data_IF_935797586817
#
_entry.id   IF_935797586817
#
_cell.length_a   1.000
_cell.length_b   1.000
_cell.length_c   1.000
_cell.angle_alpha   90.00
_cell.angle_beta   90.00
_cell.angle_gamma   90.00
#
_symmetry.space_group_name_H-M   'P 1'
#
loop_
_entity.id
_entity.type
_entity.pdbx_description
1 polymer ?
#
# COMPACT_ATOMS: atom_id res chain seq x y z
N UNK A 1 -7.33 -4.97 -13.67
CA UNK A 1 -6.37 -4.15 -13.49
C UNK A 1 -4.84 -4.56 -13.15
N UNK A 2 -4.09 -3.68 -13.55
CA UNK A 2 -2.53 -4.01 -12.94
C UNK A 2 -2.45 -4.51 -11.73
N UNK A 3 -2.92 -3.80 -10.54
CA UNK A 3 -2.88 -3.67 -9.17
C UNK A 3 -3.49 -5.02 -8.85
N UNK A 4 -4.67 -5.49 -9.24
CA UNK A 4 -5.26 -7.30 -9.31
C UNK A 4 -4.28 -7.80 -9.62
N UNK A 5 -3.94 -7.67 -11.44
CA UNK A 5 -2.93 -8.74 -11.55
C UNK A 5 -1.55 -9.12 -10.98
N UNK A 6 -1.15 -7.99 -10.49
CA UNK A 6 0.06 -7.98 -9.23
C UNK A 6 -0.05 -8.80 -8.01
N UNK A 7 -0.99 -8.40 -7.92
CA UNK A 7 -1.34 -9.41 -6.37
C UNK A 7 -1.87 -10.61 -6.38
N UNK A 8 -2.52 -10.78 -7.47
CA UNK A 8 -2.39 -12.46 -7.74
C UNK A 8 -1.20 -13.13 -8.18
N UNK A 9 -0.42 -12.38 -8.63
CA UNK A 9 0.94 -12.49 -8.61
C UNK A 9 1.57 -13.31 -7.80
N UNK A 10 1.78 -12.32 -6.65
CA UNK A 10 2.38 -12.16 -5.57
C UNK A 10 1.77 -13.07 -4.63
N UNK A 11 0.39 -13.85 -4.80
CA UNK A 11 -0.19 -14.58 -3.67
C UNK A 11 0.20 -15.81 -4.43
N UNK A 12 0.40 -16.24 -5.38
CA UNK A 12 1.03 -17.42 -6.29
C UNK A 12 2.35 -17.37 -5.96
N UNK A 13 3.22 -16.36 -5.80
CA UNK A 13 4.54 -16.65 -5.81
C UNK A 13 4.95 -16.73 -3.99
N UNK A 14 4.21 -16.45 -3.50
CA UNK A 14 3.99 -16.66 -1.64
C UNK A 14 5.12 -15.44 -1.63
N UNK A 15 4.83 -14.09 -2.05
CA UNK A 15 6.08 -13.18 -2.30
C UNK A 15 6.03 -12.41 -0.48
N UNK A 16 7.25 -12.13 -0.13
CA UNK A 16 7.45 -11.34 1.00
C UNK A 16 6.91 -10.40 0.87
N UNK A 17 6.87 -9.76 -0.15
CA UNK A 17 6.50 -8.09 -0.39
C UNK A 17 6.29 -7.75 -1.28
N UNK A 18 5.02 -7.22 -2.21
CA UNK A 18 4.67 -6.71 -2.87
C UNK A 18 4.77 -5.04 -2.96
N UNK A 19 5.13 -4.51 -4.26
CA UNK A 19 5.32 -2.98 -4.20
C UNK A 19 4.46 -2.86 -5.16
N UNK A 20 3.79 -1.42 -4.91
CA UNK A 20 2.75 -1.09 -5.92
C UNK A 20 3.23 0.54 -5.94
N UNK A 21 3.91 0.88 -7.81
CA UNK A 21 4.26 2.02 -7.67
C UNK A 21 2.71 2.88 -7.98
N UNK A 22 2.70 3.81 -7.59
CA UNK A 22 1.73 4.93 -7.86
C UNK A 22 2.01 6.28 -8.01
N UNK A 23 1.01 7.44 -8.72
CA UNK A 23 1.10 8.32 -9.08
C UNK A 23 0.23 9.39 -7.75
N UNK A 24 0.55 8.90 -6.54
CA UNK A 24 -0.28 9.29 -5.32
C UNK A 24 1.94 8.84 -3.74
N UNK A 25 1.95 9.65 -3.18
CA UNK A 25 3.14 9.48 -2.24
C UNK A 25 2.95 8.25 -1.61
N UNK A 26 1.37 7.43 -1.61
CA UNK A 26 0.82 6.29 -0.43
C UNK A 26 -0.32 6.86 -0.15
N UNK A 27 -0.54 6.41 1.40
CA UNK A 27 -1.90 6.99 1.64
C UNK A 27 -1.34 8.19 3.01
N UNK A 28 -2.22 9.43 2.47
CA UNK A 28 -2.11 10.30 3.32
C UNK A 28 -3.22 10.74 4.29
N UNK A 29 -2.83 11.55 5.87
CA UNK A 29 -4.24 11.63 6.64
C UNK A 29 -5.32 12.86 6.35
N UNK A 30 -5.59 13.04 7.52
CA UNK A 30 -6.63 14.52 7.29
C UNK A 30 -5.58 15.45 6.83
N UNK A 31 -4.47 15.69 7.02
CA UNK A 31 -3.45 16.71 7.26
C UNK A 31 -2.90 16.10 6.27
N UNK A 32 -3.14 15.52 4.83
CA UNK A 32 -2.10 15.30 3.91
C UNK A 32 -0.54 14.83 4.60
N UNK A 33 -0.51 14.41 5.51
CA UNK A 33 0.79 14.10 6.16
C UNK A 33 0.60 12.25 5.77
N UNK A 34 1.85 11.49 5.06
CA UNK A 34 2.05 10.13 4.81
C UNK A 34 1.90 9.85 6.17
N UNK A 35 0.84 8.17 5.82
CA UNK A 35 0.62 7.17 6.45
C UNK A 35 1.71 6.42 6.63
N UNK A 36 2.65 5.75 7.06
CA UNK A 36 3.57 4.83 6.79
C UNK A 36 3.31 3.68 7.24
N UNK A 37 2.47 3.21 8.09
CA UNK A 37 1.82 2.08 8.57
C UNK A 37 0.33 1.78 8.19
N UNK A 38 -0.11 0.83 7.94
CA UNK A 38 -1.62 0.60 8.37
C UNK A 38 -2.13 -0.76 8.30
N UNK A 39 -2.88 -1.25 8.92
CA UNK A 39 -3.54 -2.80 9.50
C UNK A 39 -5.16 -2.42 8.93
N UNK A 40 -5.51 -3.60 9.12
CA UNK A 40 -6.79 -3.66 8.64
C UNK A 40 -7.83 -2.62 9.56
N UNK A 41 -7.71 -2.88 10.45
CA UNK A 41 -8.38 -1.85 11.78
C UNK A 41 -8.77 -0.68 11.34
N UNK A 42 -7.02 -0.31 11.45
CA UNK A 42 -6.91 1.62 10.54
C UNK A 42 -7.95 1.61 9.44
N UNK A 43 -7.49 1.42 8.32
CA UNK A 43 -7.66 1.06 6.83
C UNK A 43 -9.56 0.89 7.10
N UNK A 44 -10.09 0.75 8.04
CA UNK A 44 -11.81 0.25 8.26
C UNK A 44 -12.08 1.62 9.05
N UNK A 45 -11.73 2.05 9.81
CA UNK A 45 -11.63 3.46 10.77
C UNK A 45 -11.76 4.67 9.75
N UNK A 46 -10.45 4.57 8.87
CA UNK A 46 -10.08 5.61 7.45
C UNK A 46 -10.92 6.10 6.49
N UNK A 47 -11.92 4.80 6.40
CA UNK A 47 -12.82 4.43 5.29
C UNK A 47 -13.97 5.65 5.71
N UNK A 48 -14.59 5.26 7.05
CA UNK A 48 -15.75 5.58 7.59
C UNK A 48 -15.55 7.39 8.08
N UNK A 49 -13.93 7.51 8.12
CA UNK A 49 -14.16 9.09 8.09
C UNK A 49 -13.59 9.59 7.19
N UNK A 50 -13.96 8.80 5.71
CA UNK A 50 -13.26 9.51 4.86
C UNK A 50 -12.89 10.05 4.39
N UNK A 51 -11.63 10.04 5.02
CA UNK A 51 -9.96 10.03 5.42
C UNK A 51 -9.31 9.49 3.60
N UNK A 52 -10.04 7.94 3.69
CA UNK A 52 -9.69 7.33 2.56
C UNK A 52 -11.03 7.05 1.55
N UNK A 53 -10.43 7.95 0.14
CA UNK A 53 -11.79 8.10 -0.74
C UNK A 53 -11.55 7.98 -2.19
N UNK A 54 -13.19 7.55 -2.71
CA UNK A 54 -12.54 7.59 -4.29
C UNK A 54 -11.63 6.52 -4.71
N UNK A 55 -10.80 6.69 -6.14
CA UNK A 55 -10.34 5.43 -5.99
C UNK A 55 -9.06 4.84 -5.43
N UNK A 56 -8.83 5.16 -4.57
CA UNK A 56 -7.63 4.42 -3.14
C UNK A 56 -8.53 3.60 -2.47
N UNK A 57 -9.52 3.41 -2.23
CA UNK A 57 -10.46 2.37 -1.41
C UNK A 57 -10.10 0.96 -2.44
N UNK A 58 -10.59 1.29 -3.54
CA UNK A 58 -10.52 -0.33 -4.40
C UNK A 58 -8.95 -0.63 -4.03
N UNK A 59 -8.32 0.08 -4.35
CA UNK A 59 -6.52 -0.19 -3.95
C UNK A 59 -6.18 -0.28 -2.88
N UNK A 60 -6.52 0.17 -1.92
CA UNK A 60 -6.32 -0.15 -0.60
C UNK A 60 -6.59 -1.90 -0.39
N UNK A 61 -8.28 -1.73 -0.72
CA UNK A 61 -8.69 -3.01 -0.39
C UNK A 61 -8.24 -4.45 -0.84
N UNK A 62 -7.83 -3.85 -2.15
CA UNK A 62 -6.88 -4.91 -2.80
C UNK A 62 -5.60 -5.81 -2.36
N UNK A 63 -5.06 -4.23 -1.48
CA UNK A 63 -3.23 -4.74 -1.49
C UNK A 63 -3.73 -5.31 0.14
N UNK A 64 -5.12 -4.47 1.28
CA UNK A 64 -4.97 -5.41 2.13
C UNK A 64 -5.69 -7.37 1.99
N UNK A 65 -6.15 -7.20 0.84
CA UNK A 65 -6.84 -8.62 0.73
C UNK A 65 -5.29 -9.66 -0.06
N UNK A 66 -4.24 -9.18 -0.76
CA UNK A 66 -2.88 -9.63 -0.92
C UNK A 66 -2.43 -9.99 0.53
N UNK A 67 -2.20 -8.95 1.48
CA UNK A 67 -1.73 -8.96 2.57
C UNK A 67 -2.69 -9.81 3.63
N UNK A 68 -3.50 -10.35 3.81
CA UNK A 68 -4.57 -11.07 4.35
C UNK A 68 -4.31 -12.51 3.78
N UNK A 69 -3.73 -12.69 2.62
CA UNK A 69 -3.64 -13.90 1.42
C UNK A 69 -2.62 -14.36 1.24
N UNK A 70 -1.29 -14.17 2.41
CA UNK A 70 0.34 -14.84 2.24
C UNK A 70 1.25 -14.01 2.13
N UNK A 71 0.93 -12.85 1.42
CA UNK A 71 2.08 -12.16 1.36
C UNK A 71 2.28 -11.17 2.60
N UNK A 72 3.36 -10.99 3.30
CA UNK A 72 3.41 -10.36 4.14
C UNK A 72 3.21 -8.74 4.56
N UNK A 73 3.17 -8.05 3.01
CA UNK A 73 2.77 -6.88 3.03
C UNK A 73 2.98 -6.10 1.87
N UNK A 74 2.55 -4.81 1.81
CA UNK A 74 2.28 -4.49 0.36
C UNK A 74 2.30 -3.07 0.37
N UNK A 75 3.18 -2.80 -0.15
CA UNK A 75 3.64 -1.14 -0.02
C UNK A 75 3.17 -0.36 -1.42
N UNK A 76 2.51 0.68 -0.98
CA UNK A 76 2.22 1.59 -2.02
C UNK A 76 3.41 2.64 -2.14
N UNK A 77 3.82 3.37 -3.23
CA UNK A 77 4.95 4.11 -3.43
C UNK A 77 4.82 5.15 -4.59
N UNK A 78 5.47 6.31 -4.68
CA UNK A 78 5.12 7.15 -5.52
C UNK A 78 6.45 7.04 -6.11
N UNK A 79 6.15 6.09 -7.41
CA UNK A 79 6.48 5.88 -8.66
C UNK A 79 7.03 7.10 -9.36
N UNK A 80 6.24 8.26 -8.97
CA UNK A 80 7.16 9.57 -9.68
C UNK A 80 8.09 9.78 -9.13
N UNK A 81 8.75 9.44 -8.01
CA UNK A 81 10.16 9.93 -7.03
C UNK A 81 11.04 9.36 -7.40
N UNK A 82 11.90 10.02 -7.80
CA UNK A 82 13.46 9.31 -8.25
C UNK A 82 13.53 8.40 -7.08
N UNK A 83 14.48 7.28 -7.28
CA UNK A 83 14.66 6.30 -6.46
C UNK A 83 13.73 5.55 -5.13
N UNK A 84 12.87 5.80 -5.69
CA UNK A 84 11.98 5.26 -4.58
C UNK A 84 11.55 4.23 -4.23
N UNK A 85 12.10 3.09 -5.00
CA UNK A 85 12.09 1.81 -4.75
C UNK A 85 13.36 1.54 -3.74
N UNK A 86 14.83 2.11 -4.32
CA UNK A 86 15.64 2.14 -3.47
C UNK A 86 15.93 2.76 -2.03
N UNK A 87 15.06 4.15 -1.59
CA UNK A 87 14.61 4.39 -0.36
C UNK A 87 13.77 3.17 0.69
N UNK A 88 12.61 2.76 -0.71
CA UNK A 88 12.01 1.53 0.32
C UNK A 88 12.51 0.61 0.53
N UNK A 89 13.53 -0.27 0.04
CA UNK A 89 14.24 -1.44 -0.14
C UNK A 89 15.05 -1.27 1.30
N UNK A 90 15.81 0.11 1.11
CA UNK A 90 17.17 0.35 1.39
C UNK A 90 17.32 1.02 2.65
N UNK A 91 15.98 1.75 2.74
CA UNK A 91 15.84 2.63 4.63
C UNK A 91 15.07 2.02 5.70
N UNK A 92 15.00 2.30 6.64
CA UNK A 92 14.50 1.57 7.55
C UNK A 92 13.14 2.02 7.37
N UNK A 93 12.48 3.90 7.09
CA UNK A 93 11.57 3.85 7.49
C UNK A 93 10.68 4.26 5.91
N UNK A 94 11.42 3.09 4.71
CA UNK A 94 10.56 2.99 3.34
C UNK A 94 10.28 4.57 3.04
N UNK A 95 9.95 4.39 1.65
CA UNK A 95 9.37 5.45 1.18
C UNK A 95 7.61 5.89 0.42
N UNK A 96 6.97 4.93 1.62
CA UNK A 96 5.41 5.05 1.30
C UNK A 96 4.93 4.58 2.32
N UNK A 97 3.62 4.06 1.65
CA UNK A 97 2.59 3.19 3.18
C UNK A 97 2.72 1.78 2.93
N UNK A 98 3.02 1.23 4.15
CA UNK A 98 3.10 -0.40 4.54
C UNK A 98 1.72 -0.98 4.82
N UNK A 99 0.72 -1.50 3.85
CA UNK A 99 -0.50 -1.95 4.31
C UNK A 99 0.02 -3.89 4.72
N UNK A 100 -0.49 -3.94 5.85
CA UNK A 100 -1.10 -4.97 6.41
C UNK A 100 -1.98 -5.84 7.10
N UNK A 101 -1.79 -7.28 7.37
CA UNK A 101 -3.46 -7.42 7.96
C UNK A 101 -3.31 -7.25 9.18
#
# INVERSE_FOLDING_TARGET
>A
NADTAAGAIAKKLNARRLIIMSDVEGVLDDNKKLISEINSRKISNLIKKETISGGMIPKIKNCLDVASNGVKGVVIIDGRKNHSILFELLSKKGSGSLIRK
#
